data_IF_091778040578
#
_entry.id   IF_091778040578
#
_cell.length_a   1.000
_cell.length_b   1.000
_cell.length_c   1.000
_cell.angle_alpha   90.00
_cell.angle_beta   90.00
_cell.angle_gamma   90.00
#
_symmetry.space_group_name_H-M   'P 1'
#
loop_
_entity.id
_entity.type
_entity.pdbx_description
1 polymer ?
#
# COMPACT_ATOMS: atom_id res chain seq x y z
N UNK A 1 -2.28 13.29 -1.02
CA UNK A 1 -2.09 12.31 0.18
C UNK A 1 -2.99 11.13 0.06
N UNK A 2 -2.11 10.04 0.65
CA UNK A 2 -2.81 8.88 -0.39
C UNK A 2 -3.84 8.22 0.51
N UNK A 3 -4.76 7.73 0.08
CA UNK A 3 -6.30 7.97 0.70
C UNK A 3 -5.81 6.30 1.24
N UNK A 4 -6.51 5.36 2.28
CA UNK A 4 -6.81 4.44 2.72
C UNK A 4 -7.80 3.60 1.84
N UNK A 5 -7.53 2.36 1.51
CA UNK A 5 -8.68 1.15 0.71
C UNK A 5 -10.37 1.74 1.81
N UNK A 6 -11.16 1.88 0.76
CA UNK A 6 -12.57 1.66 1.81
C UNK A 6 -13.12 0.65 1.94
N UNK A 7 -12.12 -0.94 0.89
CA UNK A 7 -11.97 -2.22 0.78
C UNK A 7 -11.64 -2.47 2.46
N UNK A 8 -10.60 -2.34 2.61
CA UNK A 8 -9.93 -2.63 4.16
C UNK A 8 -10.70 -1.93 5.08
N UNK A 9 -11.11 -0.45 5.34
CA UNK A 9 -12.08 -0.23 5.75
C UNK A 9 -13.27 -0.80 6.17
N UNK A 10 -13.98 -1.04 5.34
CA UNK A 10 -15.28 -2.31 4.88
C UNK A 10 -15.06 -3.44 6.23
N UNK A 11 -13.61 -3.95 5.87
CA UNK A 11 -13.46 -5.59 6.73
C UNK A 11 -13.21 -5.23 7.63
N UNK A 12 -12.10 -4.31 8.48
CA UNK A 12 -12.00 -3.87 9.57
C UNK A 12 -13.39 -3.50 10.67
N UNK A 13 -14.38 -2.77 10.00
CA UNK A 13 -15.30 -2.22 10.46
C UNK A 13 -16.43 -3.39 10.81
N UNK A 14 -16.31 -4.70 9.44
CA UNK A 14 -17.36 -5.95 9.74
C UNK A 14 -16.76 -6.73 11.28
N UNK A 15 -15.35 -6.67 10.97
CA UNK A 15 -15.25 -7.75 11.83
C UNK A 15 -15.46 -6.57 13.40
N UNK A 16 -15.25 -5.33 13.53
CA UNK A 16 -15.67 -4.69 14.97
C UNK A 16 -17.36 -4.81 14.97
N UNK A 17 -17.82 -5.35 14.12
CA UNK A 17 -19.78 -5.30 14.49
C UNK A 17 -19.56 -7.09 14.80
N UNK A 18 -18.91 -7.80 14.81
CA UNK A 18 -18.88 -9.51 14.45
C UNK A 18 -18.46 -9.40 16.22
N UNK A 19 -17.34 -8.90 16.69
CA UNK A 19 -16.53 -8.72 18.30
C UNK A 19 -18.17 -8.04 19.34
N UNK A 20 -18.26 -6.67 18.56
CA UNK A 20 -19.53 -6.12 19.36
C UNK A 20 -20.67 -7.26 19.29
N UNK A 21 -21.33 -7.45 19.04
CA UNK A 21 -22.15 -9.09 18.83
C UNK A 21 -21.75 -9.84 19.80
N UNK A 22 -20.44 -10.42 19.41
CA UNK A 22 -20.31 -11.15 20.55
C UNK A 22 -19.88 -10.70 21.98
N UNK A 23 -19.09 -9.94 21.89
CA UNK A 23 -19.08 -9.25 23.52
C UNK A 23 -20.15 -8.57 24.09
N UNK A 24 -21.20 -8.26 23.60
CA UNK A 24 -22.45 -7.86 24.11
C UNK A 24 -23.10 -8.75 24.47
N UNK A 25 -23.01 -10.07 24.29
CA UNK A 25 -24.05 -11.04 24.48
C UNK A 25 -23.17 -12.06 24.90
N UNK A 26 -22.26 -12.17 25.50
CA UNK A 26 -21.53 -13.15 25.73
C UNK A 26 -21.78 -14.28 26.84
N UNK A 27 -22.38 -13.00 27.98
CA UNK A 27 -22.88 -14.02 29.11
C UNK A 27 -23.89 -14.33 28.97
N UNK A 28 -24.86 -14.25 28.66
CA UNK A 28 -26.22 -14.82 27.97
C UNK A 28 -26.38 -16.07 27.37
N UNK A 29 -25.31 -15.78 26.15
CA UNK A 29 -24.61 -17.31 25.57
C UNK A 29 -24.72 -18.01 25.82
N UNK A 30 -22.98 -17.61 26.73
CA UNK A 30 -22.28 -18.63 28.02
C UNK A 30 -23.63 -19.33 28.58
N UNK A 31 -24.47 -18.27 29.36
CA UNK A 31 -24.76 -19.42 30.07
C UNK A 31 -26.12 -20.56 29.86
N UNK A 32 -27.00 -20.09 28.49
CA UNK A 32 -27.51 -20.34 27.66
C UNK A 32 -27.07 -22.12 27.34
N UNK A 33 -25.75 -21.84 26.85
CA UNK A 33 -24.81 -23.00 26.74
C UNK A 33 -24.77 -23.81 27.20
N UNK A 34 -24.26 -23.33 28.83
CA UNK A 34 -23.77 -24.13 29.62
C UNK A 34 -25.15 -24.55 30.37
N UNK A 35 -26.42 -24.07 30.31
CA UNK A 35 -27.54 -24.51 30.91
C UNK A 35 -28.21 -26.22 29.94
N UNK A 36 -27.67 -25.71 28.78
CA UNK A 36 -27.66 -27.10 27.85
C UNK A 36 -26.82 -27.58 27.74
N UNK A 37 -25.58 -27.49 28.09
CA UNK A 37 -24.58 -28.96 28.59
C UNK A 37 -25.08 -29.67 29.82
N UNK A 38 -25.23 -29.24 30.73
CA UNK A 38 -25.72 -29.85 32.21
C UNK A 38 -27.37 -30.78 31.62
N UNK A 39 -28.18 -30.38 30.67
CA UNK A 39 -28.82 -30.82 30.39
C UNK A 39 -28.74 -32.44 29.56
N UNK A 40 -27.62 -32.03 28.84
CA UNK A 40 -27.52 -32.92 27.56
C UNK A 40 -26.02 -34.32 28.51
N UNK A 41 -25.36 -33.91 29.11
CA UNK A 41 -24.08 -34.28 29.92
C UNK A 41 -24.56 -34.25 31.81
N UNK A 42 -25.38 -33.67 31.86
CA UNK A 42 -25.44 -33.53 33.36
C UNK A 42 -24.61 -32.61 34.07
N UNK A 43 -25.00 -32.78 35.54
CA UNK A 43 -24.86 -31.69 36.43
C UNK A 43 -23.15 -31.42 36.46
N UNK A 44 -22.34 -32.52 36.34
CA UNK A 44 -20.84 -32.67 36.21
C UNK A 44 -20.09 -32.33 35.47
N UNK A 45 -20.80 -31.76 34.08
CA UNK A 45 -20.32 -31.24 33.10
C UNK A 45 -18.97 -30.35 33.10
N UNK A 46 -18.30 -30.38 32.21
CA UNK A 46 -17.18 -29.82 32.03
C UNK A 46 -17.30 -28.39 31.65
N UNK A 47 -18.50 -28.42 30.91
CA UNK A 47 -18.94 -27.39 29.61
C UNK A 47 -19.78 -26.22 30.42
N UNK A 48 -18.23 -25.55 31.19
CA UNK A 48 -19.16 -24.95 32.18
C UNK A 48 -19.87 -23.40 31.59
N UNK A 49 -20.25 -21.84 31.93
CA UNK A 49 -20.67 -20.81 31.80
C UNK A 49 -19.29 -19.98 31.57
N UNK A 50 -18.07 -20.64 32.46
CA UNK A 50 -16.43 -19.74 32.19
C UNK A 50 -16.03 -20.62 31.27
N UNK A 51 -16.14 -21.37 30.60
CA UNK A 51 -15.46 -22.10 29.85
C UNK A 51 -16.02 -21.76 28.45
N UNK A 52 -17.19 -21.36 28.23
CA UNK A 52 -18.09 -20.91 27.18
C UNK A 52 -17.76 -19.44 26.86
N UNK A 53 -17.46 -18.22 28.22
CA UNK A 53 -16.66 -16.73 28.29
C UNK A 53 -15.67 -17.35 27.49
N UNK A 54 -14.64 -17.97 28.01
CA UNK A 54 -13.08 -17.98 27.75
C UNK A 54 -13.08 -18.29 25.98
N UNK A 55 -14.12 -19.32 25.82
CA UNK A 55 -14.07 -19.48 24.07
C UNK A 55 -14.34 -18.19 23.80
N UNK A 56 -15.71 -17.22 24.11
CA UNK A 56 -15.96 -16.20 23.21
C UNK A 56 -14.74 -15.27 23.22
N UNK A 57 -14.40 -15.24 24.52
CA UNK A 57 -13.37 -13.93 24.35
C UNK A 57 -12.08 -14.54 23.42
N UNK A 58 -11.39 -15.54 23.28
CA UNK A 58 -10.88 -16.07 22.18
C UNK A 58 -10.71 -16.03 21.34
N UNK A 59 -12.07 -15.99 20.61
CA UNK A 59 -12.72 -15.93 19.12
C UNK A 59 -12.71 -14.42 19.33
N UNK A 60 -13.01 -13.78 19.96
CA UNK A 60 -13.17 -12.37 19.70
C UNK A 60 -11.90 -11.63 19.57
N UNK A 61 -11.04 -12.15 20.89
CA UNK A 61 -9.46 -11.58 20.37
C UNK A 61 -8.91 -11.66 19.34
N UNK A 62 -9.07 -12.97 18.63
CA UNK A 62 -8.22 -13.05 17.59
C UNK A 62 -8.74 -12.72 16.48
N UNK A 63 -9.87 -12.70 16.33
CA UNK A 63 -10.31 -11.58 15.30
C UNK A 63 -10.12 -9.90 15.60
N UNK A 64 -10.44 -9.46 16.76
CA UNK A 64 -9.28 -8.48 16.90
C UNK A 64 -8.14 -8.43 16.15
N UNK A 65 -7.04 -8.97 16.71
CA UNK A 65 -5.84 -8.82 16.19
C UNK A 65 -5.53 -9.46 14.54
N UNK A 66 -6.43 -9.97 14.25
CA UNK A 66 -6.17 -10.12 12.86
C UNK A 66 -6.70 -8.96 11.79
N UNK A 67 -8.24 -8.52 12.23
CA UNK A 67 -8.26 -6.95 12.11
C UNK A 67 -7.23 -5.30 11.84
N UNK A 68 -6.43 -5.76 13.39
CA UNK A 68 -5.36 -4.62 13.71
C UNK A 68 -4.46 -4.92 12.48
N UNK A 69 -3.88 -6.03 12.60
CA UNK A 69 -2.89 -6.85 11.41
C UNK A 69 -3.41 -6.39 10.00
N UNK A 70 -3.97 -6.41 9.59
CA UNK A 70 -4.65 -5.99 8.34
C UNK A 70 -4.51 -4.35 8.40
N UNK A 71 -5.41 -4.04 9.56
CA UNK A 71 -5.26 -2.21 9.36
C UNK A 71 -3.67 -1.70 9.03
N UNK A 72 -2.73 -2.43 10.25
CA UNK A 72 -1.01 -2.04 10.45
C UNK A 72 -0.70 -1.76 9.15
N UNK A 73 -1.01 -3.39 8.07
CA UNK A 73 -0.53 -3.27 7.03
C UNK A 73 -0.62 -2.49 5.92
N UNK A 74 -1.63 -2.08 5.83
CA UNK A 74 -2.49 -0.80 4.89
C UNK A 74 -1.67 0.70 5.47
N UNK A 75 -1.85 1.16 6.42
CA UNK A 75 -0.80 2.18 7.21
C UNK A 75 0.30 2.33 6.32
N UNK A 76 1.08 0.83 6.85
CA UNK A 76 2.74 0.68 5.92
C UNK A 76 2.42 1.01 4.64
N UNK A 77 1.79 0.23 4.22
CA UNK A 77 1.36 0.97 2.02
C UNK A 77 1.00 2.28 2.08
N UNK A 78 0.37 3.15 3.02
CA UNK A 78 0.10 4.13 2.73
C UNK A 78 1.07 5.37 3.55
N UNK A 79 1.87 4.90 4.25
CA UNK A 79 3.17 5.51 4.47
C UNK A 79 4.17 5.50 3.30
N UNK A 80 4.53 4.28 2.60
CA UNK A 80 5.33 3.95 1.22
C UNK A 80 4.68 5.64 0.06
N UNK A 81 3.72 5.31 -0.03
CA UNK A 81 2.90 6.02 -0.96
C UNK A 81 2.85 7.71 -0.69
N UNK A 82 3.23 7.87 0.84
CA UNK A 82 3.21 9.35 1.35
C UNK A 82 4.63 10.35 -0.14
N UNK A 83 5.55 9.24 -0.37
CA UNK A 83 7.04 9.75 -0.20
C UNK A 83 6.99 9.79 -1.95
N UNK A 84 6.56 9.34 -2.13
CA UNK A 84 6.37 9.20 -3.93
C UNK A 84 6.03 10.83 -4.46
N UNK A 85 5.87 11.79 -4.00
CA UNK A 85 5.60 13.26 -4.82
C UNK A 85 6.98 13.53 -4.38
N UNK A 86 7.96 13.41 -3.76
CA UNK A 86 8.79 14.48 -3.60
C UNK A 86 10.22 13.28 -4.37
N UNK A 87 10.22 12.46 -4.71
CA UNK A 87 11.11 11.56 -5.12
C UNK A 87 10.91 11.79 -6.62
N UNK A 88 9.37 11.81 -7.31
CA UNK A 88 9.53 12.53 -8.74
C UNK A 88 9.98 13.98 -8.92
N UNK A 89 9.38 14.46 -7.78
CA UNK A 89 10.00 15.90 -7.80
C UNK A 89 11.42 16.46 -8.40
N UNK A 90 11.90 15.31 -7.16
CA UNK A 90 13.75 15.28 -7.44
C UNK A 90 14.24 14.70 -8.41
N UNK A 91 13.80 13.67 -8.81
CA UNK A 91 14.01 13.03 -10.34
C UNK A 91 13.75 14.06 -11.15
N UNK A 92 12.61 14.48 -11.73
CA UNK A 92 12.16 15.84 -12.57
C UNK A 92 13.10 16.92 -12.74
N UNK A 93 13.36 17.05 -11.30
CA UNK A 93 14.27 18.36 -11.16
C UNK A 93 15.56 17.70 -11.87
N UNK A 94 16.44 16.80 -11.31
CA UNK A 94 17.25 16.49 -11.89
C UNK A 94 17.81 15.96 -13.42
N UNK A 95 16.29 15.70 -13.90
CA UNK A 95 16.30 15.07 -15.44
C UNK A 95 16.73 16.32 -15.94
N UNK A 96 15.47 17.85 -15.61
CA UNK A 96 15.61 19.04 -16.28
C UNK A 96 16.84 19.56 -16.55
N UNK A 97 17.59 19.76 -14.92
CA UNK A 97 19.14 20.35 -15.05
C UNK A 97 19.93 19.85 -16.25
N UNK A 98 19.97 18.31 -15.96
CA UNK A 98 20.78 17.44 -17.10
C UNK A 98 20.57 17.86 -18.35
N UNK A 99 19.06 17.63 -18.94
CA UNK A 99 18.66 17.99 -20.14
C UNK A 99 19.33 19.06 -20.66
N UNK A 100 19.62 20.48 -20.03
CA UNK A 100 19.57 21.63 -20.18
C UNK A 100 20.83 21.90 -19.64
N UNK A 101 21.81 21.26 -19.29
CA UNK A 101 23.51 20.88 -19.75
C UNK A 101 23.68 20.24 -20.90
N UNK A 102 22.75 19.09 -20.93
CA UNK A 102 23.69 18.16 -22.24
C UNK A 102 23.11 19.44 -23.57
N UNK A 103 22.05 19.81 -23.45
CA UNK A 103 21.67 20.72 -25.21
C UNK A 103 22.75 22.12 -24.86
N UNK A 104 23.15 22.60 -23.58
CA UNK A 104 23.69 23.60 -23.54
C UNK A 104 25.25 23.15 -24.16
N UNK A 105 25.66 22.50 -23.32
CA UNK A 105 27.08 21.66 -23.87
C UNK A 105 27.22 21.57 -25.92
N UNK A 106 26.35 20.77 -25.72
CA UNK A 106 25.95 20.56 -27.56
C UNK A 106 26.10 22.03 -28.49
N UNK A 107 25.63 22.70 -27.51
CA UNK A 107 26.12 24.50 -28.25
C UNK A 107 27.47 24.75 -28.59
N UNK A 108 27.50 24.69 -27.62
CA UNK A 108 29.30 24.92 -27.16
C UNK A 108 29.92 24.13 -27.76
N UNK A 109 30.04 23.02 -27.87
CA UNK A 109 30.77 22.17 -28.67
C UNK A 109 30.61 21.78 -29.87
N UNK A 110 29.62 22.87 -30.54
CA UNK A 110 29.38 23.00 -32.21
C UNK A 110 29.98 24.46 -32.17
N UNK A 111 29.63 25.62 -31.62
CA UNK A 111 30.27 26.67 -31.64
C UNK A 111 32.08 26.42 -31.68
N UNK A 112 32.60 25.82 -30.83
CA UNK A 112 33.88 25.97 -30.80
C UNK A 112 34.99 25.01 -31.79
N UNK A 113 33.97 23.87 -31.83
CA UNK A 113 34.42 22.42 -32.74
C UNK A 113 33.69 22.17 -34.11
N UNK A 114 32.68 22.81 -34.31
CA UNK A 114 31.78 23.10 -35.84
C UNK A 114 31.04 21.19 -35.63
N UNK A 115 30.15 20.65 -36.60
CA UNK A 115 29.74 19.37 -36.86
C UNK A 115 30.54 18.34 -36.45
N UNK A 116 32.50 18.48 -36.83
CA UNK A 116 32.94 17.28 -36.70
C UNK A 116 33.25 16.90 -35.54
N UNK A 117 33.14 18.03 -34.42
CA UNK A 117 32.84 18.12 -33.18
C UNK A 117 32.12 17.17 -32.15
N UNK A 118 31.10 17.44 -32.68
CA UNK A 118 29.76 17.13 -32.44
C UNK A 118 29.54 15.84 -32.70
N UNK A 119 30.37 15.15 -33.57
CA UNK A 119 30.38 13.99 -33.62
C UNK A 119 31.69 12.88 -32.96
N UNK A 120 32.84 13.91 -32.90
CA UNK A 120 33.78 13.28 -32.06
C UNK A 120 33.45 12.87 -30.69
N UNK A 121 32.35 13.40 -29.94
CA UNK A 121 31.67 13.93 -28.65
C UNK A 121 30.43 12.56 -28.93
N UNK A 122 29.94 12.30 -29.55
CA UNK A 122 28.55 11.60 -29.88
C UNK A 122 27.36 12.64 -30.01
N UNK A 123 27.24 14.24 -29.81
CA UNK A 123 26.03 15.11 -29.35
C UNK A 123 25.89 15.10 -30.69
N UNK A 124 25.66 14.35 -31.43
CA UNK A 124 25.14 14.74 -33.25
C UNK A 124 23.58 13.56 -32.89
N UNK A 125 22.49 14.34 -33.50
CA UNK A 125 20.97 13.84 -33.22
C UNK A 125 20.27 14.51 -32.06
N UNK A 126 18.81 14.05 -31.76
CA UNK A 126 18.70 14.66 -30.69
C UNK A 126 18.70 14.04 -29.21
N UNK A 127 19.00 14.92 -28.15
CA UNK A 127 19.39 14.81 -26.49
C UNK A 127 18.15 13.67 -26.11
N UNK A 128 18.39 12.66 -25.58
CA UNK A 128 17.89 11.79 -25.00
C UNK A 128 16.45 12.30 -24.25
N UNK A 129 15.30 11.71 -23.83
CA UNK A 129 14.17 12.32 -23.39
C UNK A 129 14.10 11.58 -22.22
N UNK A 130 14.33 10.45 -22.36
CA UNK A 130 13.95 9.45 -21.43
C UNK A 130 15.04 9.31 -20.10
N UNK A 131 14.92 9.59 -18.91
CA UNK A 131 16.07 10.05 -17.85
C UNK A 131 16.81 8.65 -17.88
N UNK A 132 16.80 7.60 -18.19
CA UNK A 132 18.01 6.32 -18.21
C UNK A 132 18.55 6.61 -19.72
N UNK A 133 18.01 6.90 -20.39
CA UNK A 133 18.76 7.00 -21.59
C UNK A 133 19.36 8.48 -21.75
N UNK A 134 18.99 9.41 -21.11
CA UNK A 134 19.54 10.62 -20.82
C UNK A 134 21.11 10.51 -19.94
N UNK A 135 21.36 9.43 -18.74
CA UNK A 135 22.15 9.23 -17.95
C UNK A 135 23.16 8.43 -18.76
N UNK A 136 23.13 7.77 -19.75
CA UNK A 136 23.67 6.90 -20.32
C UNK A 136 24.40 7.69 -21.65
N UNK A 137 23.82 8.30 -22.18
CA UNK A 137 24.18 9.15 -22.91
C UNK A 137 25.11 10.29 -22.57
N UNK A 138 24.77 11.08 -21.53
CA UNK A 138 25.49 12.17 -20.57
C UNK A 138 27.09 11.16 -20.74
N UNK A 139 26.97 10.48 -19.76
CA UNK A 139 27.86 9.54 -19.63
C UNK A 139 29.20 9.22 -20.60
N UNK A 140 28.69 8.91 -21.68
CA UNK A 140 28.91 8.22 -22.88
C UNK A 140 29.89 9.76 -23.16
N UNK A 141 29.59 10.88 -23.25
CA UNK A 141 29.37 12.14 -23.88
C UNK A 141 30.71 12.31 -23.17
N UNK A 142 30.57 12.38 -21.70
CA UNK A 142 31.67 12.82 -20.63
C UNK A 142 33.48 11.86 -20.99
N UNK A 143 32.95 10.06 -21.06
CA UNK A 143 34.02 9.34 -21.30
C UNK A 143 34.87 9.94 -22.69
N UNK A 144 34.24 10.42 -23.69
CA UNK A 144 34.55 10.80 -24.66
C UNK A 144 35.59 12.47 -24.90
N UNK A 145 34.75 13.33 -23.91
CA UNK A 145 35.74 14.52 -23.38
C UNK A 145 36.98 14.34 -22.56
N UNK A 146 37.13 13.07 -21.88
CA UNK A 146 38.24 12.60 -20.91
C UNK A 146 39.32 12.00 -21.88
N UNK A 147 38.45 11.08 -22.90
CA UNK A 147 39.43 10.49 -23.51
C UNK A 147 40.39 11.24 -24.42
N UNK A 148 39.30 12.36 -25.60
CA UNK A 148 39.87 13.30 -26.27
C UNK A 148 39.77 14.79 -25.84
N UNK A 149 40.61 15.08 -25.07
CA UNK A 149 40.76 16.39 -24.06
C UNK A 149 40.77 17.93 -25.31
N UNK A 150 39.68 18.89 -25.21
CA UNK A 150 40.01 19.77 -25.63
C UNK A 150 40.19 21.27 -24.84
N UNK A 151 40.70 22.16 -25.57
CA UNK A 151 40.81 23.56 -24.75
C UNK A 151 41.32 24.29 -25.79
N UNK A 152 40.00 25.34 -25.97
CA UNK A 152 39.80 26.10 -27.30
C UNK A 152 39.16 27.50 -26.71
N UNK A 153 39.58 28.83 -27.31
CA UNK A 153 39.20 29.87 -26.83
C UNK A 153 38.12 30.38 -28.26
N UNK A 154 37.18 30.92 -28.45
CA UNK A 154 36.13 31.23 -29.30
C UNK A 154 35.67 32.57 -28.70
N UNK A 155 35.90 33.56 -29.07
CA UNK A 155 35.20 35.11 -29.22
C UNK A 155 35.44 35.55 -27.53
N UNK A 156 36.57 34.71 -27.29
CA UNK A 156 36.68 35.24 -25.75
C UNK A 156 36.40 34.31 -24.52
N UNK A 157 35.78 33.75 -25.18
CA UNK A 157 35.16 32.27 -24.05
C UNK A 157 36.05 30.95 -23.94
N UNK A 158 36.95 30.46 -23.14
CA UNK A 158 37.57 29.61 -23.15
C UNK A 158 36.62 28.37 -22.70
N UNK A 159 36.47 27.11 -23.57
CA UNK A 159 35.98 25.70 -23.43
C UNK A 159 36.90 25.17 -22.91
N UNK A 160 37.00 23.94 -22.18
CA UNK A 160 37.44 23.58 -21.61
C UNK A 160 36.92 21.98 -21.47
N UNK A 161 36.77 21.38 -22.23
CA UNK A 161 36.51 19.43 -21.90
C UNK A 161 36.18 18.98 -21.20
N UNK A 162 37.61 19.16 -19.83
CA UNK A 162 37.63 18.33 -19.23
C UNK A 162 36.63 18.67 -17.43
N UNK A 163 36.56 20.13 -17.99
CA UNK A 163 35.46 20.82 -17.02
C UNK A 163 34.33 20.93 -17.50
N UNK A 164 33.98 20.79 -18.15
CA UNK A 164 32.57 20.15 -19.16
C UNK A 164 32.11 18.73 -18.47
N UNK A 165 33.16 17.94 -18.94
CA UNK A 165 32.63 16.32 -18.38
C UNK A 165 32.80 16.19 -17.09
N UNK A 166 33.71 16.94 -16.32
CA UNK A 166 33.55 17.07 -15.04
C UNK A 166 32.00 17.95 -14.19
N UNK A 167 31.17 18.64 -15.08
CA UNK A 167 29.93 19.25 -15.07
C UNK A 167 28.89 18.12 -15.20
N UNK A 168 29.44 17.64 -16.32
CA UNK A 168 28.10 16.63 -16.88
C UNK A 168 28.13 15.03 -15.93
N UNK A 169 28.87 14.42 -15.76
CA UNK A 169 29.20 13.84 -14.40
C UNK A 169 28.38 13.79 -13.36
N UNK A 170 29.02 14.82 -12.44
CA UNK A 170 28.19 15.68 -11.36
C UNK A 170 26.54 15.60 -11.96
N UNK A 171 26.07 15.80 -12.68
CA UNK A 171 25.03 16.27 -12.97
C UNK A 171 23.81 14.69 -13.49
N UNK A 172 24.55 13.68 -14.24
CA UNK A 172 24.45 12.49 -14.52
C UNK A 172 24.55 11.71 -12.96
N UNK A 173 25.19 11.58 -12.17
CA UNK A 173 25.23 11.18 -10.79
C UNK A 173 24.19 11.35 -10.06
N UNK A 174 23.47 12.66 -9.80
CA UNK A 174 22.65 13.32 -9.37
C UNK A 174 21.12 12.59 -9.70
N UNK A 175 21.15 12.59 -11.62
CA UNK A 175 20.05 11.97 -11.55
C UNK A 175 19.99 10.30 -11.52
N UNK A 176 21.12 9.87 -11.91
CA UNK A 176 21.06 8.02 -11.96
C UNK A 176 21.17 7.93 -10.46
N UNK A 177 21.13 8.51 -9.13
CA UNK A 177 20.73 8.92 -7.78
C UNK A 177 19.27 8.70 -7.34
N UNK A 178 18.59 9.55 -8.02
CA UNK A 178 17.64 9.66 -7.87
C UNK A 178 16.50 8.52 -8.76
N UNK A 179 16.76 8.08 -9.62
CA UNK A 179 16.67 7.20 -10.22
C UNK A 179 16.78 5.67 -9.43
N UNK A 180 17.80 5.58 -9.15
CA UNK A 180 18.04 4.22 -8.07
C UNK A 180 17.51 4.45 -7.09
N UNK A 181 17.02 5.47 -6.16
CA UNK A 181 16.29 5.72 -4.94
C UNK A 181 14.85 5.04 -5.47
N UNK A 182 14.28 5.68 -6.66
CA UNK A 182 12.67 5.34 -6.88
C UNK A 182 12.83 4.01 -6.95
N UNK A 183 13.64 3.72 -7.73
CA UNK A 183 13.37 1.88 -8.22
C UNK A 183 13.56 1.55 -6.88
N UNK A 184 14.60 1.33 -5.80
CA UNK A 184 14.32 0.56 -4.60
C UNK A 184 13.10 0.83 -3.65
N UNK A 185 12.54 2.14 -3.83
CA UNK A 185 11.04 2.93 -3.21
C UNK A 185 10.11 1.92 -3.74
N UNK A 186 10.36 1.73 -5.07
CA UNK A 186 8.86 0.75 -5.82
C UNK A 186 9.27 -0.56 -5.66
N UNK A 187 10.23 -0.88 -5.28
CA UNK A 187 10.31 -2.76 -4.97
C UNK A 187 9.82 -2.53 -3.22
N UNK A 188 9.93 -1.60 -2.23
CA UNK A 188 9.96 -1.95 -0.90
C UNK A 188 8.23 -1.38 -0.83
N UNK A 189 7.22 -0.24 -1.76
CA UNK A 189 6.18 -0.41 -1.74
C UNK A 189 5.62 -2.25 -2.78
N UNK A 190 6.21 -2.60 -3.24
CA UNK A 190 5.84 -3.60 -3.79
C UNK A 190 5.57 -4.74 -3.10
N UNK A 191 6.40 -4.68 -1.88
CA UNK A 191 6.60 -5.39 -0.80
C UNK A 191 5.73 -5.82 0.05
N UNK A 192 5.15 -4.49 0.47
CA UNK A 192 4.38 -3.82 1.54
C UNK A 192 2.82 -4.14 0.99
N UNK A 193 2.78 -3.89 -0.48
CA UNK A 193 1.64 -4.53 -1.28
C UNK A 193 1.00 -5.87 -1.22
N UNK A 194 2.04 -6.75 -1.30
CA UNK A 194 2.23 -8.19 -0.95
C UNK A 194 2.12 -8.78 0.42
N UNK A 195 3.13 -8.19 1.16
CA UNK A 195 2.64 -8.36 3.17
C UNK A 195 1.32 -7.83 2.77
N UNK A 196 0.54 -6.76 2.53
CA UNK A 196 -0.98 -6.36 2.82
C UNK A 196 -2.11 -7.37 2.21
N UNK A 197 -1.45 -7.81 1.43
CA UNK A 197 -2.32 -8.90 0.63
C UNK A 197 -2.13 -10.55 1.41
N UNK A 198 -1.28 -10.69 1.74
CA UNK A 198 -1.13 -12.16 2.52
C UNK A 198 -2.26 -11.84 3.97
N UNK A 199 -2.45 -10.41 4.55
CA UNK A 199 -2.93 -10.06 5.56
C UNK A 199 -4.23 -10.31 5.18
N UNK A 200 -4.44 -10.07 4.38
CA UNK A 200 -6.30 -10.04 3.76
C UNK A 200 -6.69 -11.21 3.41
N UNK A 201 -5.62 -12.14 3.16
CA UNK A 201 -5.88 -13.61 2.71
C UNK A 201 -6.11 -14.24 4.35
N UNK A 202 -5.44 -13.95 5.38
CA UNK A 202 -5.10 -14.44 6.79
C UNK A 202 -6.77 -13.93 7.59
N UNK A 203 -7.02 -12.89 7.36
CA UNK A 203 -7.95 -12.04 8.15
C UNK A 203 -9.32 -12.49 6.91
N UNK A 204 -9.07 -13.02 5.86
CA UNK A 204 -10.50 -13.62 5.45
C UNK A 204 -10.68 -15.01 5.77
N UNK A 205 -9.88 -15.81 6.12
CA UNK A 205 -9.94 -17.30 7.07
C UNK A 205 -10.39 -16.93 8.43
N UNK A 206 -9.56 -16.22 9.13
CA UNK A 206 -9.79 -15.75 10.68
C UNK A 206 -11.75 -15.71 11.08
N UNK A 207 -11.98 -14.42 10.20
CA UNK A 207 -13.26 -14.07 9.86
C UNK A 207 -14.06 -14.44 9.39
N UNK A 208 -14.14 -15.59 8.52
CA UNK A 208 -15.34 -16.50 8.27
C UNK A 208 -15.47 -18.02 9.21
N UNK A 209 -13.99 -17.92 9.38
CA UNK A 209 -13.86 -19.50 10.93
C UNK A 209 -14.53 -18.88 11.95
N UNK A 210 -14.16 -17.78 12.39
CA UNK A 210 -15.26 -17.54 14.09
C UNK A 210 -16.19 -16.76 13.51
N UNK A 211 -16.79 -16.04 12.74
CA UNK A 211 -17.99 -15.93 12.39
C UNK A 211 -18.86 -17.12 12.03
N UNK A 212 -18.50 -18.12 11.86
CA UNK A 212 -19.55 -19.51 11.04
C UNK A 212 -19.64 -19.91 12.46
N UNK A 213 -18.29 -20.30 13.23
CA UNK A 213 -18.36 -20.11 14.73
C UNK A 213 -19.23 -19.92 15.56
N UNK A 214 -19.82 -18.26 16.02
CA UNK A 214 -20.41 -17.82 16.88
C UNK A 214 -21.83 -17.97 16.01
N UNK A 215 -22.07 -18.11 14.72
CA UNK A 215 -23.38 -18.58 14.05
C UNK A 215 -23.90 -19.84 14.93
N UNK A 216 -22.71 -20.82 14.70
CA UNK A 216 -23.15 -22.35 15.34
C UNK A 216 -23.67 -21.82 16.94
N UNK A 217 -22.68 -20.94 17.98
CA UNK A 217 -22.78 -21.10 19.19
C UNK A 217 -24.42 -20.28 19.45
N UNK A 218 -24.83 -19.10 18.55
CA UNK A 218 -25.65 -18.35 18.76
C UNK A 218 -27.44 -19.14 18.57
N UNK A 219 -27.01 -20.05 17.29
CA UNK A 219 -28.13 -20.90 17.26
C UNK A 219 -28.16 -22.08 18.38
N UNK A 220 -26.86 -22.88 19.10
CA UNK A 220 -27.16 -23.67 20.32
C UNK A 220 -28.09 -23.08 21.19
N UNK A 221 -27.76 -21.85 21.19
CA UNK A 221 -28.51 -20.30 22.87
C UNK A 221 -29.44 -20.09 22.08
N UNK A 222 -30.03 -20.65 21.41
CA UNK A 222 -31.48 -19.75 20.93
C UNK A 222 -31.52 -19.13 20.79
N UNK A 223 -30.16 -18.05 20.16
CA UNK A 223 -30.29 -16.37 19.25
C UNK A 223 -29.94 -16.59 17.95
N UNK A 224 -31.30 -16.81 17.91
CA UNK A 224 -31.11 -17.04 16.25
C UNK A 224 -31.15 -15.93 15.29
N UNK A 225 -31.09 -14.73 16.11
CA UNK A 225 -31.41 -13.12 15.76
C UNK A 225 -30.17 -12.46 15.72
N UNK A 226 -29.49 -12.89 16.54
CA UNK A 226 -27.84 -12.85 16.54
C UNK A 226 -26.81 -13.67 15.19
N UNK A 227 -27.39 -15.32 15.13
CA UNK A 227 -26.51 -15.78 14.26
C UNK A 227 -26.59 -15.81 12.88
N UNK A 228 -28.30 -14.48 12.28
CA UNK A 228 -28.13 -14.57 11.02
C UNK A 228 -27.69 -13.04 11.07
N UNK A 229 -27.31 -12.10 11.95
CA UNK A 229 -26.31 -10.61 11.85
C UNK A 229 -25.46 -10.76 11.87
N UNK A 230 -24.43 -11.78 12.16
CA UNK A 230 -23.25 -12.04 12.10
C UNK A 230 -22.95 -13.31 11.39
N UNK A 231 -23.69 -13.78 9.93
CA UNK A 231 -23.22 -14.85 9.17
C UNK A 231 -22.38 -14.10 8.10
N UNK A 232 -21.34 -14.68 7.54
CA UNK A 232 -20.53 -14.29 6.78
C UNK A 232 -21.10 -14.02 5.72
N UNK A 233 -20.82 -12.89 4.63
CA UNK A 233 -21.46 -13.09 3.03
C UNK A 233 -20.07 -12.81 2.18
N UNK A 234 -20.17 -13.17 1.02
CA UNK A 234 -19.39 -13.37 -0.03
C UNK A 234 -19.00 -11.56 -0.26
N UNK A 235 -20.34 -10.34 0.11
CA UNK A 235 -19.37 -9.08 0.10
C UNK A 235 -19.33 -8.22 1.18
N UNK A 236 -19.16 -9.28 2.20
CA UNK A 236 -18.48 -8.52 3.44
C UNK A 236 -17.05 -9.14 3.25
N UNK A 237 -16.89 -9.83 3.00
CA UNK A 237 -15.19 -11.06 2.61
C UNK A 237 -14.64 -10.07 1.98
N UNK A 238 -14.83 -9.71 0.28
CA UNK A 238 -14.67 -8.56 -0.39
C UNK A 238 -14.28 -7.54 -0.05
N UNK A 239 -14.86 -6.95 0.93
CA UNK A 239 -14.87 -5.77 1.71
C UNK A 239 -15.71 -4.66 0.38
N UNK A 240 -16.87 -5.02 0.15
CA UNK A 240 -17.84 -4.69 -0.87
C UNK A 240 -18.79 -3.83 -0.26
N UNK A 241 -19.41 -4.26 1.13
CA UNK A 241 -19.61 -4.04 1.98
C UNK A 241 -19.65 -4.06 3.60
N UNK A 242 -20.21 -3.64 4.29
CA UNK A 242 -19.64 -3.82 5.79
C UNK A 242 -21.32 -4.82 6.96
N UNK A 243 -20.68 -5.60 7.63
CA UNK A 243 -21.87 -6.08 8.08
C UNK A 243 -22.66 -5.54 8.81
N UNK A 244 -23.63 -5.71 9.02
CA UNK A 244 -24.86 -4.75 9.87
C UNK A 244 -24.68 -5.02 11.27
N UNK A 245 -24.17 -3.83 12.38
CA UNK A 245 -24.39 -3.45 13.51
C UNK A 245 -25.31 -4.32 14.41
N UNK A 246 -25.10 -4.75 15.39
CA UNK A 246 -26.41 -5.76 15.94
C UNK A 246 -26.79 -4.71 17.27
N UNK A 247 -27.97 -4.01 16.68
CA UNK A 247 -28.81 -3.24 17.18
C UNK A 247 -29.94 -1.51 16.32
N UNK A 248 -29.59 -2.12 15.20
CA UNK A 248 -30.44 -1.57 14.44
C UNK A 248 -31.35 -2.38 13.73
N UNK A 249 -32.67 -2.56 14.34
CA UNK A 249 -33.50 -3.31 13.66
C UNK A 249 -34.18 -1.68 12.33
N UNK A 250 -34.06 -1.66 11.40
CA UNK A 250 -34.58 -0.97 10.48
C UNK A 250 -36.14 -0.91 10.80
N UNK A 251 -36.93 -1.11 12.00
CA UNK A 251 -38.56 -0.31 11.90
C UNK A 251 -38.32 0.75 10.83
N UNK A 252 -39.42 0.55 9.58
CA UNK A 252 -39.62 1.87 8.90
C UNK A 252 -41.31 1.64 9.09
N UNK A 253 -41.51 2.68 10.40
CA UNK A 253 -43.38 2.60 10.64
C UNK A 253 -43.65 3.74 9.64
N UNK A 254 -44.51 3.41 8.42
CA UNK A 254 -45.24 4.54 7.84
C UNK A 254 -45.32 4.47 6.66
N UNK A 255 -45.59 3.64 5.81
CA UNK A 255 -45.66 3.66 4.42
C UNK A 255 -47.90 4.44 4.67
N UNK A 256 -47.84 5.61 4.07
CA UNK A 256 -49.81 5.90 4.50
C UNK A 256 -50.50 4.85 3.72
N UNK A 257 -51.31 4.31 4.60
CA UNK A 257 -52.34 3.22 3.90
C UNK A 257 -53.45 4.73 3.06
N UNK A 258 -53.75 4.54 2.07
CA UNK A 258 -54.48 4.92 1.00
C UNK A 258 -56.08 4.46 0.79
N UNK A 259 -57.14 5.33 2.03
CA UNK A 259 -58.30 5.07 1.96
C UNK A 259 -59.08 6.23 1.12
#
# INVERSE_FOLDING_TARGET
MAKKSKVIDNRVQSSAHVIGAAKTHAEQVAERLAARAVSVQGANTKATKEVFLVLLAYLTDTLAASAASLDEAEHRVLAERADDVGLREQRDAAASDLVRSAVRIKSMVSDALGPEGLGSYGLEGDTPRAPRELVSHVQSVSKLMKKKPFLVTVEGVTFDSAAIAQTLDKKAETLDKALVTMQREEQELADEIGRREQQVLAWIEDHQGIADTLVGLFRLAGRKDLSERVRPTSRALTGEEVTPPVGTTSEDPGGPVLG
#
